data_IF_678590743490
#
_entry.id   IF_678590743490
#
_cell.length_a   1.000
_cell.length_b   1.000
_cell.length_c   1.000
_cell.angle_alpha   90.00
_cell.angle_beta   90.00
_cell.angle_gamma   90.00
#
_symmetry.space_group_name_H-M   'P 1'
#
loop_
_entity.id
_entity.type
_entity.pdbx_description
1 polymer ?
#
# COMPACT_ATOMS: atom_id res chain seq x y z
N UNK A 1 -31.28 24.08 21.30
CA UNK A 1 -30.17 24.83 19.70
C UNK A 1 -28.95 23.73 20.27
N UNK A 2 -28.65 22.65 20.69
CA UNK A 2 -27.48 21.45 20.64
C UNK A 2 -27.47 20.35 19.87
N UNK A 3 -28.88 20.16 19.13
CA UNK A 3 -28.81 18.27 18.74
C UNK A 3 -27.99 18.43 17.46
N UNK A 4 -28.05 19.26 16.52
CA UNK A 4 -27.53 19.13 15.31
C UNK A 4 -26.04 19.45 14.97
N UNK A 5 -25.18 19.38 15.98
CA UNK A 5 -23.84 19.71 16.16
C UNK A 5 -22.53 18.25 15.76
N UNK A 6 -23.38 17.03 16.35
CA UNK A 6 -22.92 15.84 16.18
C UNK A 6 -22.76 15.02 15.01
N UNK A 7 -23.84 15.03 14.01
CA UNK A 7 -23.99 14.36 13.06
C UNK A 7 -22.94 15.07 11.99
N UNK A 8 -22.27 16.82 12.42
CA UNK A 8 -21.50 17.24 11.17
C UNK A 8 -20.13 16.54 11.35
N UNK A 9 -19.79 16.39 12.84
CA UNK A 9 -18.69 16.32 13.12
C UNK A 9 -18.18 14.71 12.75
N UNK A 10 -19.02 14.12 13.23
CA UNK A 10 -19.04 12.57 12.92
C UNK A 10 -18.72 12.58 10.86
N UNK A 11 -19.43 13.02 10.01
CA UNK A 11 -18.77 13.28 8.38
C UNK A 11 -17.58 13.55 8.19
N UNK A 12 -17.63 14.57 9.11
CA UNK A 12 -16.06 15.19 9.04
C UNK A 12 -14.81 14.20 9.18
N UNK A 13 -14.78 13.48 10.08
CA UNK A 13 -14.23 12.17 10.67
C UNK A 13 -13.80 11.61 9.60
N UNK A 14 -14.99 11.10 8.90
CA UNK A 14 -15.04 9.97 7.52
C UNK A 14 -14.09 10.52 6.21
N UNK A 15 -14.43 12.15 5.86
CA UNK A 15 -13.13 12.23 4.74
C UNK A 15 -11.82 12.14 5.09
N UNK A 16 -11.43 12.04 6.66
CA UNK A 16 -9.86 11.95 6.46
C UNK A 16 -9.12 10.59 6.31
N UNK A 17 -10.06 9.84 5.99
CA UNK A 17 -9.67 8.02 5.74
C UNK A 17 -8.90 8.25 4.67
N UNK A 18 -9.16 9.12 3.82
CA UNK A 18 -8.75 8.48 2.21
C UNK A 18 -7.32 9.15 1.79
N UNK A 19 -6.42 8.44 2.02
CA UNK A 19 -5.27 8.93 2.01
C UNK A 19 -3.57 8.04 1.74
N UNK A 20 -4.33 6.37 1.44
CA UNK A 20 -3.17 5.99 1.42
C UNK A 20 -3.52 5.11 -0.18
N UNK A 21 -2.90 5.10 -0.72
CA UNK A 21 -3.38 4.14 -2.11
C UNK A 21 -2.31 3.42 -2.46
N UNK A 22 -2.70 2.65 -1.73
CA UNK A 22 -1.51 0.90 -2.10
C UNK A 22 -3.48 0.20 -2.67
N UNK A 23 -3.18 0.19 -3.87
CA UNK A 23 -4.32 -1.44 -4.71
C UNK A 23 -3.33 -2.58 -4.63
N UNK A 24 -4.22 -3.38 -5.22
CA UNK A 24 -4.10 -5.01 -5.34
C UNK A 24 -3.93 -4.26 -6.76
N UNK A 25 -3.12 -4.55 -8.15
CA UNK A 25 -3.04 -4.80 -9.23
C UNK A 25 -3.29 -6.43 -9.88
N UNK A 26 -2.65 -7.16 -9.19
CA UNK A 26 -3.24 -8.40 -10.00
C UNK A 26 -2.71 -9.35 -8.82
N UNK A 27 -3.24 -10.60 -8.89
CA UNK A 27 -3.15 -11.48 -7.91
C UNK A 27 -3.52 -13.27 -8.85
N UNK A 28 -2.65 -13.91 -8.17
CA UNK A 28 -2.43 -15.61 -8.42
C UNK A 28 -2.95 -16.25 -7.46
N UNK A 29 -3.51 -17.43 -7.36
CA UNK A 29 -3.94 -18.27 -6.47
C UNK A 29 -3.42 -19.42 -7.48
N UNK A 30 -3.53 -20.52 -6.07
CA UNK A 30 -3.05 -22.02 -6.40
C UNK A 30 -4.72 -22.66 -6.49
N UNK A 31 -5.06 -23.08 -8.39
CA UNK A 31 -6.35 -23.66 -8.24
C UNK A 31 -6.47 -24.86 -7.30
N UNK A 32 -4.96 -25.90 -7.04
CA UNK A 32 -5.21 -27.51 -6.63
C UNK A 32 -5.29 -26.87 -5.15
N UNK A 33 -4.93 -25.58 -4.80
CA UNK A 33 -5.18 -25.37 -3.22
C UNK A 33 -6.06 -25.57 -2.09
N UNK A 34 -6.48 -27.23 -1.22
CA UNK A 34 -7.63 -27.49 -1.23
C UNK A 34 -7.81 -27.09 0.85
N UNK A 35 -6.34 -26.92 1.06
CA UNK A 35 -6.13 -26.47 2.67
C UNK A 35 -6.78 -25.50 3.37
N UNK A 36 -6.96 -25.87 4.78
CA UNK A 36 -7.68 -24.79 5.27
C UNK A 36 -7.11 -23.59 5.33
N UNK A 37 -7.54 -22.34 5.49
CA UNK A 37 -6.78 -20.89 6.09
C UNK A 37 -5.88 -21.17 7.29
N UNK A 38 -5.01 -20.56 6.91
CA UNK A 38 -3.61 -20.06 7.90
C UNK A 38 -3.60 -20.14 8.75
N UNK A 39 -3.59 -20.53 10.20
CA UNK A 39 -3.58 -19.82 11.35
C UNK A 39 -2.05 -19.92 12.17
N UNK A 40 -1.28 -19.49 11.30
CA UNK A 40 0.37 -19.49 11.91
C UNK A 40 0.79 -18.70 11.02
N UNK A 41 1.24 -17.47 11.07
CA UNK A 41 1.72 -16.86 9.58
C UNK A 41 3.19 -15.99 10.02
N UNK A 42 4.22 -17.21 9.62
CA UNK A 42 5.99 -16.15 9.56
C UNK A 42 5.81 -15.08 8.89
N UNK A 43 6.05 -13.48 8.89
CA UNK A 43 5.98 -12.58 7.66
C UNK A 43 7.90 -12.29 7.97
N UNK A 44 8.07 -11.77 6.55
CA UNK A 44 9.46 -11.29 6.05
C UNK A 44 9.13 -10.49 5.33
N UNK A 45 9.36 -9.45 5.60
CA UNK A 45 10.14 -8.33 4.41
C UNK A 45 11.47 -8.39 4.27
N UNK A 46 11.20 -8.38 2.74
CA UNK A 46 12.62 -8.94 1.95
C UNK A 46 13.22 -6.95 1.63
N UNK A 47 13.88 -6.13 2.68
CA UNK A 47 14.16 -4.91 2.94
C UNK A 47 15.74 -4.25 3.13
N UNK A 48 16.25 -3.48 2.60
CA UNK A 48 17.87 -3.34 2.68
C UNK A 48 17.63 -3.14 4.20
N UNK A 49 17.25 -2.20 4.44
CA UNK A 49 16.77 -1.31 6.27
C UNK A 49 16.51 -2.54 6.95
N UNK A 50 17.04 -2.80 8.01
CA UNK A 50 16.80 -3.60 9.34
C UNK A 50 15.40 -3.17 9.97
N UNK A 51 15.91 -1.49 10.14
CA UNK A 51 14.68 -0.94 10.83
C UNK A 51 13.25 -0.67 10.09
N UNK A 52 13.53 -0.97 9.08
CA UNK A 52 12.00 -0.61 8.34
C UNK A 52 11.47 -1.53 7.64
N UNK A 53 12.36 -2.92 7.93
CA UNK A 53 11.92 -4.62 7.75
C UNK A 53 11.35 -4.80 9.29
N UNK A 54 11.52 -4.35 10.63
CA UNK A 54 10.84 -4.35 11.64
C UNK A 54 9.89 -3.99 11.72
N UNK A 55 9.55 -2.89 11.15
CA UNK A 55 8.62 -1.93 10.78
C UNK A 55 7.68 -2.32 10.15
N UNK A 56 7.92 -2.98 8.93
CA UNK A 56 7.50 -3.43 7.98
C UNK A 56 6.49 -4.83 8.31
N UNK A 57 7.94 -5.82 9.10
CA UNK A 57 6.89 -7.08 9.80
C UNK A 57 5.84 -6.87 11.39
N UNK A 58 6.15 -5.75 11.67
CA UNK A 58 5.37 -5.33 13.12
C UNK A 58 3.76 -4.91 12.47
N UNK A 59 4.07 -3.90 11.45
CA UNK A 59 2.46 -3.67 10.87
C UNK A 59 1.80 -4.98 10.35
N UNK A 60 2.09 -6.17 9.51
CA UNK A 60 2.05 -6.91 9.14
C UNK A 60 1.49 -7.72 9.84
N UNK A 61 2.17 -8.47 10.87
CA UNK A 61 1.56 -8.87 12.14
C UNK A 61 0.28 -8.45 12.83
N UNK A 62 0.80 -7.71 13.29
CA UNK A 62 -0.36 -6.78 14.15
C UNK A 62 -2.24 -6.83 13.34
N UNK A 63 -1.67 -6.92 11.48
CA UNK A 63 -3.00 -6.93 10.80
C UNK A 63 -3.35 -8.15 10.86
N UNK A 64 -2.55 -9.52 11.08
CA UNK A 64 -2.90 -10.39 10.40
C UNK A 64 -3.84 -11.08 11.87
N UNK A 65 -3.40 -10.67 13.05
CA UNK A 65 -3.67 -11.09 14.59
C UNK A 65 -4.82 -10.59 14.79
N UNK A 66 -5.17 -9.22 13.59
CA UNK A 66 -6.82 -8.77 13.60
C UNK A 66 -7.54 -9.72 13.33
N UNK A 67 -7.18 -10.73 12.70
CA UNK A 67 -8.03 -11.24 11.78
C UNK A 67 -8.19 -12.85 12.60
N UNK A 68 -7.42 -13.13 14.16
CA UNK A 68 -7.46 -14.13 14.57
C UNK A 68 -6.97 -15.26 14.41
N UNK A 69 -5.46 -14.90 12.90
CA UNK A 69 -4.56 -15.87 12.75
C UNK A 69 -3.32 -15.24 13.67
N UNK A 70 -2.32 -15.76 13.86
CA UNK A 70 -1.20 -15.70 14.72
C UNK A 70 0.29 -15.35 13.69
N UNK A 71 0.05 -13.51 13.22
CA UNK A 71 1.66 -13.25 12.92
C UNK A 71 2.50 -13.67 14.04
N UNK A 72 3.78 -13.94 13.15
CA UNK A 72 4.91 -14.03 13.63
C UNK A 72 6.00 -13.35 13.19
N UNK A 73 6.71 -12.43 13.35
CA UNK A 73 7.62 -11.53 12.77
C UNK A 73 9.36 -12.25 12.49
N UNK A 74 9.43 -12.81 11.65
CA UNK A 74 10.64 -13.42 10.83
C UNK A 74 12.32 -12.70 11.68
N UNK A 75 11.93 -11.18 11.64
CA UNK A 75 13.67 -10.68 12.32
C UNK A 75 14.08 -11.40 13.67
N UNK A 76 13.18 -12.18 14.60
CA UNK A 76 12.87 -12.98 15.67
C UNK A 76 13.84 -14.55 15.28
N UNK A 77 13.90 -15.05 14.47
CA UNK A 77 14.69 -15.97 13.77
C UNK A 77 15.50 -15.34 12.88
N UNK A 78 15.44 -14.55 12.10
CA UNK A 78 16.51 -14.26 11.13
C UNK A 78 16.80 -12.87 11.24
N UNK A 79 17.69 -12.22 12.26
CA UNK A 79 17.78 -11.09 12.75
C UNK A 79 19.26 -10.59 11.71
N UNK A 80 19.95 -11.02 10.68
CA UNK A 80 20.70 -10.38 10.32
C UNK A 80 20.20 -10.08 9.24
N UNK A 81 20.69 -8.76 8.59
CA UNK A 81 20.90 -7.62 7.31
C UNK A 81 21.18 -8.65 6.26
N UNK A 82 21.64 -9.68 6.05
CA UNK A 82 22.28 -10.64 4.64
C UNK A 82 20.54 -11.30 4.65
N UNK A 83 21.07 -11.82 2.90
CA UNK A 83 19.63 -12.92 2.34
C UNK A 83 20.38 -14.03 2.95
N UNK A 84 19.28 -14.48 3.95
CA UNK A 84 19.10 -15.79 4.33
C UNK A 84 19.31 -16.75 3.69
N UNK A 85 19.81 -17.77 3.93
CA UNK A 85 19.76 -18.62 2.77
C UNK A 85 18.38 -19.66 3.04
N UNK A 86 18.39 -21.05 1.88
CA UNK A 86 17.02 -21.59 2.02
C UNK A 86 17.04 -22.28 3.20
N UNK A 87 18.24 -22.63 4.01
CA UNK A 87 18.47 -23.79 5.33
C UNK A 87 17.77 -23.30 6.74
N UNK A 88 18.76 -21.21 6.70
CA UNK A 88 17.85 -20.44 7.21
C UNK A 88 16.60 -20.40 7.40
N UNK A 89 15.77 -20.05 6.23
CA UNK A 89 14.27 -20.02 6.36
C UNK A 89 13.62 -20.84 6.73
N UNK A 90 13.86 -22.09 6.18
CA UNK A 90 13.36 -23.68 6.39
C UNK A 90 13.32 -23.47 8.04
N UNK A 91 14.70 -23.66 8.58
CA UNK A 91 14.94 -23.43 10.08
C UNK A 91 13.52 -22.11 10.39
N UNK A 92 13.88 -21.14 10.14
CA UNK A 92 12.90 -19.96 10.57
C UNK A 92 11.71 -20.39 10.79
N UNK A 93 10.78 -20.91 9.59
CA UNK A 93 9.46 -21.58 9.94
C UNK A 93 9.36 -22.69 10.48
N UNK A 94 10.27 -23.84 10.98
CA UNK A 94 10.15 -24.60 11.91
C UNK A 94 9.98 -24.19 13.41
N UNK A 95 10.96 -24.03 13.94
CA UNK A 95 11.23 -23.10 14.68
C UNK A 95 9.94 -22.35 15.42
N UNK A 96 9.55 -21.23 14.80
CA UNK A 96 8.13 -20.30 14.11
C UNK A 96 7.43 -21.28 14.75
N UNK A 97 6.77 -23.07 14.28
CA UNK A 97 5.74 -23.55 14.18
C UNK A 97 4.85 -22.85 13.41
N UNK A 98 5.41 -21.76 11.99
CA UNK A 98 4.06 -21.25 11.47
C UNK A 98 3.63 -22.70 10.67
N UNK A 99 2.91 -22.17 9.86
CA UNK A 99 1.55 -23.06 8.79
C UNK A 99 1.92 -22.63 7.27
N UNK A 100 2.24 -20.99 7.47
CA UNK A 100 2.62 -20.36 6.25
C UNK A 100 3.47 -19.27 6.31
N UNK A 101 4.60 -19.03 5.36
CA UNK A 101 5.71 -17.49 5.30
C UNK A 101 4.99 -16.93 4.47
N UNK A 102 5.06 -15.87 4.75
CA UNK A 102 4.32 -14.12 3.90
C UNK A 102 5.87 -13.74 3.56
N UNK A 103 6.10 -13.64 2.30
CA UNK A 103 7.52 -12.64 1.61
C UNK A 103 6.95 -11.16 1.23
N UNK A 104 7.63 -10.49 1.51
CA UNK A 104 6.96 -9.64 0.79
C UNK A 104 8.46 -8.81 0.29
N UNK A 105 8.51 -7.95 -0.88
CA UNK A 105 9.82 -7.48 -1.38
C UNK A 105 9.15 -5.96 -2.31
N UNK A 106 9.94 -5.25 -2.32
CA UNK A 106 9.93 -4.39 -3.30
C UNK A 106 10.51 -4.66 -4.91
N UNK A 107 9.90 -4.60 -5.65
CA UNK A 107 10.33 -4.94 -7.31
C UNK A 107 10.55 -3.84 -7.91
N UNK A 108 10.25 -2.50 -8.04
CA UNK A 108 10.92 -1.57 -8.42
C UNK A 108 10.65 -0.27 -7.76
N UNK A 109 10.38 0.51 -8.22
CA UNK A 109 9.97 1.77 -7.97
C UNK A 109 9.89 2.77 -9.35
N UNK A 110 9.02 2.84 -9.62
CA UNK A 110 8.82 3.67 -11.52
C UNK A 110 8.53 5.19 -10.97
N UNK A 111 9.09 5.96 -11.65
CA UNK A 111 9.22 7.41 -11.42
C UNK A 111 8.26 7.69 -12.89
N UNK A 112 7.11 8.29 -12.58
CA UNK A 112 5.97 8.56 -14.00
C UNK A 112 5.96 10.48 -13.62
N UNK A 113 6.05 10.90 -15.14
CA UNK A 113 6.02 12.54 -14.94
C UNK A 113 4.91 12.63 -15.74
N UNK A 114 3.60 13.19 -15.41
CA UNK A 114 2.74 13.41 -15.72
C UNK A 114 2.51 14.77 -16.07
N UNK A 115 2.10 15.72 -17.63
CA UNK A 115 2.77 16.75 -17.89
C UNK A 115 0.49 17.10 -18.19
N UNK A 116 0.49 18.25 -17.64
CA UNK A 116 -0.97 18.79 -17.19
C UNK A 116 -0.89 19.97 -18.04
N UNK A 117 -1.70 20.51 -19.18
CA UNK A 117 -1.67 21.97 -19.77
C UNK A 117 -2.88 22.85 -19.46
N UNK A 118 -3.10 23.77 -18.41
CA UNK A 118 -4.24 24.55 -17.76
C UNK A 118 -4.18 25.86 -18.33
N UNK A 119 -5.23 26.46 -19.10
CA UNK A 119 -5.37 27.32 -19.13
C UNK A 119 -6.31 28.21 -18.28
N UNK A 120 -5.20 29.60 -17.95
CA UNK A 120 -5.64 30.46 -16.69
C UNK A 120 -6.18 31.56 -17.39
N UNK A 121 -7.21 31.90 -16.38
CA UNK A 121 -7.35 33.38 -16.71
C UNK A 121 -6.76 34.27 -16.30
N UNK A 122 -6.12 35.63 -16.50
CA UNK A 122 -5.25 36.75 -15.66
C UNK A 122 -6.33 37.29 -14.87
N UNK A 123 -5.20 37.44 -14.05
CA UNK A 123 -5.82 37.78 -12.64
C UNK A 123 -6.51 39.39 -12.79
N UNK A 124 -8.03 39.17 -12.10
CA UNK A 124 -8.98 40.43 -12.10
C UNK A 124 -8.02 41.79 -11.99
N UNK A 125 -8.72 42.64 -13.17
CA UNK A 125 -7.51 43.49 -13.21
C UNK A 125 -6.03 44.09 -13.95
N UNK A 126 -5.66 42.86 -14.67
CA UNK A 126 -4.19 42.55 -15.74
C UNK A 126 -5.19 42.63 -17.27
N UNK A 127 -6.61 43.22 -17.15
CA UNK A 127 -6.81 43.28 -18.36
C UNK A 127 -6.91 45.03 -18.61
N UNK A 128 -6.81 45.84 -18.23
CA UNK A 128 -6.62 47.40 -18.38
C UNK A 128 -7.48 47.91 -17.92
N UNK A 129 -7.79 49.41 -17.54
CA UNK A 129 -9.02 49.60 -16.98
C UNK A 129 -9.85 50.44 -18.28
N UNK A 130 -11.71 49.80 -18.52
CA UNK A 130 -12.41 50.13 -19.35
C UNK A 130 -12.59 48.98 -19.89
N UNK A 131 -13.63 49.12 -21.15
CA UNK A 131 -14.50 48.22 -21.27
C UNK A 131 -13.96 48.17 -22.87
N UNK A 132 -13.02 48.17 -23.11
CA UNK A 132 -11.95 48.26 -24.44
C UNK A 132 -11.00 46.94 -24.04
N UNK A 133 -10.57 46.88 -22.83
CA UNK A 133 -9.32 46.33 -22.01
C UNK A 133 -10.08 44.83 -21.88
N UNK A 134 -11.46 45.11 -21.40
CA UNK A 134 -12.07 43.98 -21.39
C UNK A 134 -12.77 42.77 -22.50
N UNK A 135 -13.14 44.04 -23.11
CA UNK A 135 -13.50 43.13 -24.73
C UNK A 135 -12.18 42.66 -25.10
N UNK A 136 -10.99 43.22 -25.31
CA UNK A 136 -10.30 42.40 -26.21
C UNK A 136 -9.59 41.48 -25.02
N UNK A 137 -9.19 41.32 -24.03
CA UNK A 137 -9.09 40.56 -23.40
C UNK A 137 -9.95 38.94 -23.28
N UNK A 138 -11.00 39.05 -23.91
CA UNK A 138 -11.89 38.27 -24.01
C UNK A 138 -12.04 37.45 -25.06
N UNK A 139 -11.63 38.04 -26.32
CA UNK A 139 -11.43 37.68 -27.87
C UNK A 139 -9.85 36.71 -28.08
N UNK A 140 -9.02 37.12 -27.30
CA UNK A 140 -7.64 36.16 -27.68
C UNK A 140 -6.58 36.49 -27.17
N UNK A 141 -6.04 36.93 -25.81
CA UNK A 141 -5.02 37.07 -25.47
C UNK A 141 -4.74 36.85 -23.69
N UNK A 142 -6.35 36.60 -23.27
CA UNK A 142 -5.97 36.99 -22.10
C UNK A 142 -5.80 35.14 -21.29
N UNK A 143 -5.60 34.21 -22.42
CA UNK A 143 -5.48 32.77 -21.60
C UNK A 143 -4.05 32.39 -21.72
N UNK A 144 -3.21 32.42 -20.62
CA UNK A 144 -1.88 31.66 -20.38
C UNK A 144 -2.35 30.62 -20.32
N UNK A 145 -1.26 29.56 -20.74
CA UNK A 145 -0.96 27.89 -20.89
C UNK A 145 -0.02 28.18 -19.74
N UNK A 146 -0.41 26.62 -18.83
CA UNK A 146 1.09 26.84 -17.44
C UNK A 146 0.43 25.19 -17.82
N UNK A 147 2.36 24.92 -18.48
CA UNK A 147 2.24 23.50 -18.48
C UNK A 147 2.58 23.41 -17.13
N UNK A 148 2.03 22.18 -16.18
CA UNK A 148 2.82 22.25 -15.48
C UNK A 148 3.12 20.29 -15.25
N UNK A 149 4.32 19.91 -15.06
CA UNK A 149 4.96 18.59 -15.07
C UNK A 149 5.14 18.42 -13.54
N UNK A 150 3.97 17.30 -13.20
CA UNK A 150 4.37 16.60 -11.86
C UNK A 150 5.09 15.27 -12.27
N UNK A 151 5.95 15.10 -11.40
CA UNK A 151 6.44 13.84 -11.35
C UNK A 151 6.35 12.90 -9.94
N UNK A 152 5.70 11.35 -10.01
CA UNK A 152 5.17 10.78 -8.97
C UNK A 152 6.03 9.45 -9.23
N UNK A 153 6.12 8.76 -7.81
CA UNK A 153 7.02 7.83 -7.81
C UNK A 153 5.69 7.01 -7.69
N UNK A 154 5.72 5.46 -8.32
CA UNK A 154 4.76 3.81 -7.82
C UNK A 154 5.86 3.22 -7.34
N UNK A 155 6.01 2.56 -5.95
CA UNK A 155 6.73 1.65 -5.75
C UNK A 155 5.62 0.07 -5.80
N UNK A 156 6.13 -0.76 -6.48
CA UNK A 156 5.83 -1.73 -7.16
C UNK A 156 6.18 -3.09 -6.10
N UNK A 157 4.74 -3.42 -5.29
CA UNK A 157 5.25 -4.66 -4.14
C UNK A 157 4.85 -6.07 -4.64
N UNK A 158 5.71 -7.20 -4.38
CA UNK A 158 5.08 -8.03 -4.26
C UNK A 158 5.35 -8.99 -3.66
N UNK A 159 4.35 -9.37 -2.91
CA UNK A 159 3.99 -10.12 -1.89
C UNK A 159 3.43 -11.70 -2.30
N UNK A 160 3.97 -13.06 -1.34
CA UNK A 160 4.08 -14.03 -1.97
C UNK A 160 3.62 -14.96 -0.68
N UNK A 161 2.47 -15.56 -0.62
CA UNK A 161 2.33 -16.63 0.63
C UNK A 161 2.60 -18.50 0.21
N UNK A 162 3.25 -19.02 1.21
CA UNK A 162 4.02 -19.88 0.48
C UNK A 162 3.03 -21.00 2.15
N UNK A 163 2.84 -22.16 1.72
CA UNK A 163 2.34 -22.98 2.93
C UNK A 163 3.48 -23.89 3.12
N UNK A 164 3.72 -23.72 4.61
CA UNK A 164 4.89 -24.49 5.12
C UNK A 164 5.20 -26.01 5.19
N UNK A 165 3.85 -26.34 4.81
CA UNK A 165 3.59 -27.91 5.20
C UNK A 165 4.43 -28.62 3.47
N UNK A 166 4.33 -27.56 2.58
CA UNK A 166 4.03 -28.30 0.90
C UNK A 166 5.72 -27.46 0.28
N UNK A 167 6.13 -26.48 1.81
CA UNK A 167 7.15 -25.42 0.63
C UNK A 167 6.17 -24.93 -0.82
N UNK A 168 5.19 -25.35 -1.33
CA UNK A 168 4.44 -24.32 -2.20
C UNK A 168 4.01 -22.80 -2.22
N UNK A 169 3.75 -22.50 -3.36
CA UNK A 169 3.30 -20.95 -3.29
C UNK A 169 1.63 -21.17 -3.42
N UNK A 170 1.00 -20.79 -2.58
CA UNK A 170 -0.45 -20.96 -2.36
C UNK A 170 -1.40 -19.58 -2.89
N UNK A 171 -0.04 -18.46 -2.92
CA UNK A 171 -1.11 -17.46 -3.44
C UNK A 171 0.31 -16.00 -3.67
N UNK A 172 0.25 -15.44 -4.74
CA UNK A 172 1.06 -14.46 -5.06
C UNK A 172 0.40 -12.75 -5.26
N UNK A 173 0.23 -11.60 -5.05
CA UNK A 173 -0.17 -10.37 -5.09
C UNK A 173 0.76 -9.54 -5.49
N UNK A 174 0.68 -8.46 -6.73
CA UNK A 174 1.74 -7.23 -6.86
C UNK A 174 0.41 -5.87 -6.66
N UNK A 175 1.24 -5.32 -5.92
CA UNK A 175 0.31 -4.12 -5.08
C UNK A 175 1.28 -2.60 -5.77
N UNK A 176 1.00 -1.43 -6.24
CA UNK A 176 1.10 -0.74 -6.71
C UNK A 176 0.68 0.50 -5.58
N UNK A 177 1.58 1.00 -4.69
CA UNK A 177 1.40 2.32 -3.66
C UNK A 177 1.83 3.76 -4.27
N UNK A 178 1.51 4.69 -4.56
CA UNK A 178 1.69 5.71 -5.33
C UNK A 178 1.96 6.66 -4.04
N UNK A 179 2.88 7.22 -4.58
CA UNK A 179 3.71 8.63 -3.53
C UNK A 179 4.16 7.72 -2.24
N UNK A 180 5.24 6.86 -2.39
CA UNK A 180 5.55 6.04 -1.23
C UNK A 180 6.78 7.12 -0.59
N UNK A 181 6.34 7.39 0.67
CA UNK A 181 6.98 8.23 1.76
C UNK A 181 8.10 7.31 2.44
N UNK A 182 7.36 6.70 3.02
CA UNK A 182 8.06 5.65 4.03
C UNK A 182 7.70 4.63 4.36
N UNK A 183 8.50 3.26 4.71
CA UNK A 183 8.07 1.82 5.03
C UNK A 183 6.50 1.89 6.55
N UNK A 184 6.84 2.88 6.85
CA UNK A 184 6.45 3.07 8.67
C UNK A 184 4.92 3.63 7.82
N UNK A 185 4.59 4.89 7.28
CA UNK A 185 3.49 5.45 6.91
C UNK A 185 2.77 4.26 5.60
N UNK A 186 3.65 3.83 4.90
CA UNK A 186 2.78 2.85 4.09
C UNK A 186 2.07 1.51 4.45
N UNK A 187 3.03 0.94 5.28
CA UNK A 187 2.97 -0.78 5.56
C UNK A 187 1.38 -0.49 6.03
N UNK A 188 0.52 0.38 6.77
CA UNK A 188 -0.63 0.09 7.34
C UNK A 188 -1.76 -0.41 6.39
N UNK A 189 -1.74 0.37 5.25
CA UNK A 189 -2.51 0.56 4.01
C UNK A 189 -2.43 -0.31 3.24
N UNK A 190 -1.14 -1.03 3.06
CA UNK A 190 -0.45 -2.27 2.56
C UNK A 190 -0.88 -3.49 3.11
N UNK A 191 -0.39 -3.37 4.91
CA UNK A 191 -0.49 -4.77 4.94
C UNK A 191 -2.51 -4.92 5.01
N UNK A 192 -3.37 -4.36 4.94
CA UNK A 192 -5.13 -3.95 4.89
C UNK A 192 -5.05 -4.24 3.74
N UNK A 193 -4.60 -4.03 2.67
CA UNK A 193 -4.78 -4.38 1.28
C UNK A 193 -4.73 -5.96 0.88
N UNK A 194 -2.95 -6.17 1.79
CA UNK A 194 -2.84 -7.97 1.10
C UNK A 194 -3.58 -8.76 2.52
N UNK A 195 -3.77 -8.54 3.70
CA UNK A 195 -4.19 -8.90 4.68
C UNK A 195 -6.24 -9.29 4.17
N UNK A 196 -6.66 -8.29 3.42
CA UNK A 196 -7.78 -8.14 3.03
C UNK A 196 -7.99 -9.09 1.64
N UNK A 197 -6.79 -9.27 0.79
CA UNK A 197 -7.10 -10.17 -0.50
C UNK A 197 -6.85 -11.88 0.23
N UNK A 198 -6.16 -12.01 1.01
CA UNK A 198 -6.05 -13.78 1.69
C UNK A 198 -7.25 -13.83 2.24
N UNK A 199 -7.89 -12.92 2.65
CA UNK A 199 -9.28 -13.43 3.45
C UNK A 199 -10.32 -13.56 2.93
N UNK A 200 -10.38 -12.89 1.50
CA UNK A 200 -10.79 -13.07 -0.01
C UNK A 200 -10.92 -14.31 -0.52
N UNK A 201 -9.92 -14.61 -0.40
CA UNK A 201 -9.28 -16.22 -0.80
C UNK A 201 -9.57 -17.16 0.27
N UNK A 202 -10.22 -17.19 1.50
CA UNK A 202 -10.08 -18.00 2.46
C UNK A 202 -9.06 -18.92 3.34
N UNK A 203 -7.72 -17.65 3.23
CA UNK A 203 -6.10 -18.25 3.25
C UNK A 203 -6.00 -17.48 4.57
N UNK A 204 -7.07 -16.52 4.87
CA UNK A 204 -7.11 -16.23 6.42
C UNK A 204 -8.38 -16.19 7.06
N UNK A 205 -8.64 -16.14 8.20
CA UNK A 205 -9.83 -16.35 9.22
C UNK A 205 -10.49 -14.99 8.84
N UNK A 206 -11.96 -15.15 8.34
CA UNK A 206 -12.50 -13.70 8.25
C UNK A 206 -12.43 -12.77 9.24
N UNK A 207 -12.83 -11.63 9.63
CA UNK A 207 -12.65 -10.93 10.65
C UNK A 207 -14.17 -11.44 11.11
N UNK A 208 -14.06 -11.19 12.62
CA UNK A 208 -15.20 -11.65 13.44
C UNK A 208 -15.65 -10.24 13.75
#
# INVERSE_FOLDING_TARGET
>A
MQRIRRPVLAAIALVLAACASTTLRDSWYDPEYRGAAFRKVLVLGVLPNIAERRQYEDVMVATINATGAQGIPAYRFLPGQERASEAELDRAVRESGADALLMSRVLRVDTQAQVSTQRVSPAPGAWGRGWDGWYSGWWGTGWQSVTTVTQYEIAVVETTLFSAGSGRVVWTGVTDTFQPRSVAREAPAFSTTIVGALQARGLLPAAR
#
